data_IF_733287440826
#
_entry.id   IF_733287440826
#
_cell.length_a   1.000
_cell.length_b   1.000
_cell.length_c   1.000
_cell.angle_alpha   90.00
_cell.angle_beta   90.00
_cell.angle_gamma   90.00
#
_symmetry.space_group_name_H-M   'P 1'
#
loop_
_entity.id
_entity.type
_entity.pdbx_description
1 polymer ?
#
# COMPACT_ATOMS: atom_id res chain seq x y z
N UNK A 1 13.99 8.67 -17.28
CA UNK A 1 13.21 7.18 -16.60
C UNK A 1 12.89 6.92 -15.81
N UNK A 2 13.52 6.63 -14.33
CA UNK A 2 13.20 6.61 -13.18
C UNK A 2 12.12 8.15 -12.75
N UNK A 3 13.12 8.76 -12.82
CA UNK A 3 12.38 10.40 -12.73
C UNK A 3 10.92 10.25 -13.29
N UNK A 4 10.93 9.62 -14.45
CA UNK A 4 9.45 9.77 -15.03
C UNK A 4 8.46 9.09 -14.09
N UNK A 5 8.72 7.81 -13.58
CA UNK A 5 8.07 7.14 -12.93
C UNK A 5 7.31 7.97 -11.67
N UNK A 6 8.81 8.33 -10.84
CA UNK A 6 8.23 9.48 -9.59
C UNK A 6 7.58 10.50 -9.88
N UNK A 7 8.07 11.32 -11.23
CA UNK A 7 6.81 12.36 -11.20
C UNK A 7 5.27 12.25 -11.87
N UNK A 8 5.12 11.12 -12.06
CA UNK A 8 4.10 9.76 -12.75
C UNK A 8 3.00 9.83 -11.24
N UNK A 9 4.05 9.18 -10.05
CA UNK A 9 3.26 8.63 -9.10
C UNK A 9 2.98 10.07 -7.92
N UNK A 10 3.54 11.01 -8.24
CA UNK A 10 3.54 12.40 -7.36
C UNK A 10 2.02 13.08 -8.09
N UNK A 11 2.51 12.59 -9.46
CA UNK A 11 0.86 13.59 -9.83
C UNK A 11 -0.52 13.02 -9.63
N UNK A 12 -0.04 11.61 -9.97
CA UNK A 12 -1.16 10.44 -9.55
C UNK A 12 -1.63 10.80 -8.23
N UNK A 13 -1.02 10.67 -7.41
CA UNK A 13 -0.67 10.73 -5.90
C UNK A 13 -1.63 11.87 -5.31
N UNK A 14 -1.44 13.56 -5.98
CA UNK A 14 -1.68 14.55 -5.95
C UNK A 14 -3.11 14.91 -6.14
N UNK A 15 -3.40 14.20 -7.60
CA UNK A 15 -4.83 13.68 -7.90
C UNK A 15 -5.95 12.49 -7.26
N UNK A 16 -5.25 11.83 -6.25
CA UNK A 16 -5.86 10.92 -5.65
C UNK A 16 -6.46 11.45 -4.47
N UNK A 17 -4.96 12.88 -3.78
CA UNK A 17 -5.74 13.37 -2.82
C UNK A 17 -6.60 14.06 -2.76
N UNK A 18 -6.88 14.66 -4.02
CA UNK A 18 -8.07 15.55 -4.52
C UNK A 18 -8.73 15.14 -4.78
N UNK A 19 -9.21 13.67 -4.36
CA UNK A 19 -10.67 12.94 -4.67
C UNK A 19 -10.77 12.14 -5.77
N UNK A 20 -9.49 11.99 -6.97
CA UNK A 20 -9.68 11.15 -8.02
C UNK A 20 -9.03 9.90 -7.43
N UNK A 21 -9.83 9.16 -7.26
CA UNK A 21 -9.57 7.86 -6.26
C UNK A 21 -9.23 6.69 -7.72
N UNK A 22 -9.47 7.16 -8.79
CA UNK A 22 -9.34 5.97 -9.88
C UNK A 22 -7.66 6.51 -10.24
N UNK A 23 -6.77 7.36 -9.76
CA UNK A 23 -5.28 7.10 -9.86
C UNK A 23 -4.74 6.42 -8.73
N UNK A 24 -5.22 5.40 -7.97
CA UNK A 24 -4.72 4.08 -7.22
C UNK A 24 -4.45 3.28 -8.57
N UNK A 25 -5.54 3.25 -9.61
CA UNK A 25 -5.52 2.39 -10.54
C UNK A 25 -3.71 2.40 -11.33
N UNK A 26 -3.57 3.67 -11.25
CA UNK A 26 -2.66 4.37 -11.80
C UNK A 26 -1.19 3.93 -11.25
N UNK A 27 -1.25 4.27 -10.21
CA UNK A 27 -0.08 4.20 -8.84
C UNK A 27 0.09 2.97 -9.07
N UNK A 28 -1.02 2.09 -9.06
CA UNK A 28 -0.36 0.45 -8.60
C UNK A 28 0.25 0.36 -10.04
N UNK A 29 -0.38 0.10 -11.61
CA UNK A 29 0.46 0.01 -12.51
C UNK A 29 1.67 0.34 -12.85
N UNK A 30 2.18 1.50 -12.24
CA UNK A 30 3.69 2.08 -12.07
C UNK A 30 4.31 1.66 -10.90
N UNK A 31 3.97 1.26 -9.90
CA UNK A 31 4.48 0.41 -8.76
C UNK A 31 4.95 -0.95 -9.32
N UNK A 32 3.58 -1.66 -10.02
CA UNK A 32 3.69 -2.77 -10.37
C UNK A 32 5.00 -3.03 -11.82
N UNK A 33 4.94 -2.19 -12.32
CA UNK A 33 5.83 -1.95 -13.85
C UNK A 33 7.08 -1.69 -13.32
N UNK A 34 7.69 -1.36 -11.77
CA UNK A 34 8.87 -0.64 -11.36
C UNK A 34 9.41 -2.11 -10.42
N UNK A 35 8.40 -2.97 -9.48
CA UNK A 35 9.17 -3.70 -8.68
C UNK A 35 8.33 -4.74 -8.48
N UNK A 36 7.71 -5.58 -9.43
CA UNK A 36 7.30 -6.97 -9.59
C UNK A 36 7.68 -7.68 -10.60
N UNK A 37 8.30 -8.45 -10.68
CA UNK A 37 8.33 -9.69 -11.78
C UNK A 37 7.39 -10.99 -11.56
N UNK A 38 7.09 -11.16 -12.62
CA UNK A 38 6.13 -12.57 -12.73
C UNK A 38 5.34 -12.26 -14.33
N UNK A 39 4.55 -13.70 -14.04
CA UNK A 39 3.77 -13.55 -15.55
C UNK A 39 4.77 -13.68 -16.86
N UNK A 40 6.00 -13.94 -16.82
CA UNK A 40 7.06 -13.56 -18.16
C UNK A 40 7.30 -11.94 -18.33
N UNK A 41 6.49 -10.90 -17.40
CA UNK A 41 7.39 -9.60 -17.16
C UNK A 41 8.27 -9.43 -16.31
N UNK A 42 9.33 -8.67 -16.93
CA UNK A 42 10.54 -8.21 -16.09
C UNK A 42 10.23 -6.74 -15.43
N UNK A 43 10.65 -6.62 -13.89
CA UNK A 43 10.41 -5.27 -13.41
C UNK A 43 11.31 -4.54 -13.84
N UNK A 44 11.06 -2.96 -14.06
CA UNK A 44 12.34 -2.08 -14.49
C UNK A 44 13.35 -1.89 -13.42
N UNK A 45 13.08 -1.88 -12.14
CA UNK A 45 13.80 -1.75 -11.25
C UNK A 45 14.74 -3.37 -11.30
N UNK A 46 16.36 -3.15 -11.28
CA UNK A 46 16.69 -4.88 -11.76
C UNK A 46 16.86 -5.41 -9.69
N UNK A 47 16.72 -6.77 -9.57
CA UNK A 47 16.92 -7.66 -8.33
C UNK A 47 17.73 -6.92 -7.48
N UNK A 48 19.12 -6.70 -8.28
CA UNK A 48 20.13 -6.11 -7.79
C UNK A 48 20.06 -4.78 -6.90
N UNK A 49 19.76 -3.89 -7.70
CA UNK A 49 19.24 -2.63 -7.28
C UNK A 49 17.98 -2.45 -5.97
N UNK A 50 17.28 -3.45 -6.36
CA UNK A 50 16.12 -3.74 -4.98
C UNK A 50 16.59 -4.06 -4.03
N UNK A 51 17.17 -4.62 -3.84
CA UNK A 51 18.09 -5.47 -2.83
C UNK A 51 19.25 -4.46 -2.17
N UNK A 52 19.63 -3.84 -3.06
CA UNK A 52 20.79 -2.62 -2.41
C UNK A 52 19.80 -1.37 -2.16
N UNK A 53 18.55 -1.31 -2.04
CA UNK A 53 17.87 0.09 -1.51
C UNK A 53 16.95 -0.85 0.25
N UNK A 54 17.26 0.40 0.74
CA UNK A 54 16.09 0.36 2.17
C UNK A 54 14.68 0.62 1.58
N UNK A 55 13.70 -0.33 1.58
CA UNK A 55 12.58 0.47 1.07
C UNK A 55 11.97 0.66 2.61
N UNK A 56 10.99 2.33 2.63
CA UNK A 56 10.62 2.91 3.59
C UNK A 56 9.17 2.44 3.54
N UNK A 57 9.32 1.96 5.01
CA UNK A 57 8.15 1.40 5.62
C UNK A 57 7.25 2.16 6.82
N UNK A 58 6.13 2.60 6.16
CA UNK A 58 5.05 2.89 7.51
C UNK A 58 4.08 2.57 7.89
N UNK A 59 3.74 1.38 7.97
CA UNK A 59 3.00 0.41 8.25
C UNK A 59 3.11 -0.96 9.23
N UNK A 60 4.42 -1.53 8.69
CA UNK A 60 4.90 -2.79 10.10
C UNK A 60 3.88 -3.35 9.56
N UNK A 61 3.91 -5.04 10.73
CA UNK A 61 3.00 -6.05 10.42
C UNK A 61 1.89 -5.25 11.46
N UNK A 62 0.71 -6.10 10.77
CA UNK A 62 -0.52 -6.51 11.96
C UNK A 62 0.39 -7.19 13.38
N UNK A 63 -0.20 -7.14 14.54
CA UNK A 63 -0.13 -7.68 16.13
C UNK A 63 -0.22 -8.53 15.76
N UNK A 64 0.28 -10.11 15.65
CA UNK A 64 -0.35 -11.66 15.23
C UNK A 64 -0.89 -11.50 16.77
N UNK A 65 -1.02 -10.82 17.99
CA UNK A 65 -1.44 -11.16 19.31
C UNK A 65 -3.02 -10.48 19.13
N UNK A 66 -3.44 -9.48 18.28
CA UNK A 66 -4.75 -9.05 17.70
C UNK A 66 -5.60 -9.48 17.08
N UNK A 67 -6.69 -10.25 17.54
CA UNK A 67 -7.67 -10.74 16.25
C UNK A 67 -8.23 -10.11 15.87
N UNK A 68 -8.26 -8.29 15.82
CA UNK A 68 -9.29 -7.37 15.11
C UNK A 68 -8.34 -7.46 13.89
N UNK A 69 -9.05 -7.02 12.57
CA UNK A 69 -8.74 -6.98 11.31
C UNK A 69 -7.63 -5.39 11.55
N UNK A 70 -7.27 -4.80 10.52
CA UNK A 70 -6.07 -4.10 10.94
C UNK A 70 -5.64 -3.90 9.20
N UNK A 71 -5.32 -2.25 8.98
CA UNK A 71 -4.90 -1.60 8.20
C UNK A 71 -4.03 -0.63 8.05
N UNK A 72 -2.68 -1.46 8.26
CA UNK A 72 -1.54 -0.72 8.88
C UNK A 72 -1.24 0.60 7.80
N UNK A 73 -1.52 0.65 6.42
CA UNK A 73 -0.95 1.58 5.51
C UNK A 73 -1.79 3.29 5.78
N UNK A 74 -2.93 2.68 6.34
CA UNK A 74 -4.44 3.54 6.35
C UNK A 74 -4.19 4.11 7.80
N UNK A 75 -5.26 5.07 7.61
CA UNK A 75 -5.97 5.72 9.10
C UNK A 75 -7.47 5.98 8.84
N UNK A 76 -8.45 5.42 10.03
CA UNK A 76 -9.88 5.64 9.85
C UNK A 76 -10.18 6.98 9.91
N UNK A 77 -10.74 7.75 9.53
CA UNK A 77 -11.06 8.90 9.28
C UNK A 77 -12.99 9.14 9.67
N UNK A 78 -13.05 9.50 10.55
CA UNK A 78 -14.55 9.90 11.02
C UNK A 78 -15.18 11.07 11.14
N UNK A 79 -15.90 11.55 10.71
CA UNK A 79 -16.56 12.70 10.86
C UNK A 79 -17.83 12.53 11.43
N UNK A 80 -17.94 12.78 12.92
CA UNK A 80 -19.32 13.69 13.56
C UNK A 80 -20.35 14.75 13.07
N UNK A 81 -21.69 13.75 12.71
CA UNK A 81 -22.70 15.15 12.57
C UNK A 81 -23.81 14.08 12.34
N UNK A 82 -24.61 15.18 11.66
CA UNK A 82 -26.17 14.50 11.75
C UNK A 82 -26.07 13.29 10.55
N UNK A 83 -25.11 13.11 10.36
CA UNK A 83 -24.71 11.39 9.38
C UNK A 83 -23.51 11.36 9.67
N UNK A 84 -22.75 9.79 10.47
CA UNK A 84 -21.76 9.80 10.49
C UNK A 84 -20.89 8.78 9.41
N UNK A 85 -19.71 9.77 8.77
CA UNK A 85 -19.17 9.32 7.57
C UNK A 85 -17.56 8.51 7.93
N UNK A 86 -17.29 7.76 7.60
CA UNK A 86 -16.07 6.78 7.66
C UNK A 86 -15.42 6.63 6.59
N UNK A 87 -13.95 7.19 6.08
CA UNK A 87 -13.45 7.40 5.50
C UNK A 87 -12.39 6.28 5.63
N UNK A 88 -11.19 5.44 4.53
CA UNK A 88 -9.86 5.12 5.08
C UNK A 88 -9.13 6.27 4.10
N UNK A 89 -8.08 7.18 4.71
CA UNK A 89 -7.16 7.51 3.96
C UNK A 89 -5.85 7.23 4.83
N UNK A 90 -4.61 7.41 3.24
CA UNK A 90 -3.48 7.24 3.63
C UNK A 90 -2.65 8.18 4.44
N UNK A 91 -1.92 7.72 5.05
CA UNK A 91 -0.79 8.17 6.44
C UNK A 91 -0.20 9.42 6.06
N UNK A 92 0.46 9.71 4.77
CA UNK A 92 1.53 10.01 4.04
C UNK A 92 2.45 10.00 5.12
N UNK A 93 3.12 11.83 4.97
CA UNK A 93 3.79 12.34 5.72
C UNK A 93 3.24 12.46 7.15
N UNK A 94 2.21 12.60 7.68
CA UNK A 94 1.64 13.53 8.54
C UNK A 94 1.44 13.09 10.39
N UNK A 95 2.15 12.24 10.53
CA UNK A 95 2.22 11.75 11.90
C UNK A 95 3.14 11.38 12.33
N UNK A 96 3.93 11.94 13.67
CA UNK A 96 4.77 11.43 14.02
C UNK A 96 5.64 10.46 13.45
N UNK A 97 7.15 10.47 14.04
CA UNK A 97 7.85 9.08 13.93
C UNK A 97 6.93 8.08 14.69
N UNK A 98 5.93 7.19 14.89
CA UNK A 98 5.47 6.60 15.82
C UNK A 98 5.92 5.09 15.51
N UNK A 99 5.88 4.36 16.84
CA UNK A 99 6.42 2.81 16.85
C UNK A 99 5.93 2.16 15.71
N UNK A 100 6.47 1.01 14.41
CA UNK A 100 5.71 0.14 13.79
C UNK A 100 6.75 -1.50 13.92
N UNK A 101 5.76 -2.43 14.16
CA UNK A 101 6.17 -3.85 14.59
C UNK A 101 7.22 -4.60 12.66
N UNK A 102 7.73 -4.71 12.92
CA UNK A 102 8.32 -5.81 12.39
C UNK A 102 8.34 -7.32 12.05
N UNK A 103 8.57 -7.67 10.93
CA UNK A 103 8.04 -9.18 10.79
C UNK A 103 8.48 -10.32 11.84
N UNK A 104 9.79 -9.92 12.52
CA UNK A 104 10.74 -10.59 13.61
C UNK A 104 10.66 -9.93 14.73
N UNK A 105 9.25 -8.60 15.47
CA UNK A 105 9.05 -8.74 16.23
C UNK A 105 9.79 -7.31 16.98
N UNK A 106 10.71 -7.10 16.33
CA UNK A 106 11.71 -5.44 16.97
C UNK A 106 10.23 -4.49 16.25
N UNK A 107 10.82 -3.24 17.06
CA UNK A 107 9.99 -2.00 16.79
C UNK A 107 10.66 -1.18 16.18
N UNK A 108 10.60 -0.52 15.20
CA UNK A 108 11.22 0.56 14.05
C UNK A 108 10.23 1.68 14.43
N UNK A 109 11.38 2.95 13.84
CA UNK A 109 10.24 4.03 14.06
C UNK A 109 9.42 4.07 12.45
N UNK A 110 8.09 4.61 12.25
CA UNK A 110 7.45 4.68 11.20
C UNK A 110 8.29 5.69 9.82
N UNK A 111 8.46 4.88 8.63
CA UNK A 111 9.66 5.84 7.90
C UNK A 111 10.70 5.49 7.76
N UNK A 112 11.02 4.17 8.77
CA UNK A 112 12.52 3.33 8.62
C UNK A 112 12.60 2.71 7.36
N UNK A 113 13.77 2.41 6.80
CA UNK A 113 13.75 1.79 5.75
C UNK A 113 14.24 -0.13 6.19
N UNK A 114 13.69 -0.76 5.37
CA UNK A 114 13.53 -2.30 5.73
C UNK A 114 13.94 -2.73 4.06
N UNK A 115 14.70 -4.46 3.98
CA UNK A 115 14.25 -4.67 3.04
C UNK A 115 13.58 -4.85 2.16
N UNK A 116 13.96 -4.99 1.08
CA UNK A 116 12.65 -5.46 -0.42
C UNK A 116 11.68 -6.42 0.09
N UNK A 117 12.04 -7.61 0.26
CA UNK A 117 11.44 -8.67 0.58
C UNK A 117 10.39 -8.33 1.77
N UNK A 118 10.84 -8.19 3.00
CA UNK A 118 9.93 -7.16 3.70
C UNK A 118 9.22 -6.62 3.85
N UNK A 119 9.81 -5.31 2.97
CA UNK A 119 8.83 -4.36 2.73
C UNK A 119 7.26 -4.99 1.80
N UNK A 120 7.76 -5.59 0.77
CA UNK A 120 7.12 -6.32 -0.53
C UNK A 120 6.16 -6.82 -0.04
N UNK A 121 6.25 -8.23 0.67
CA UNK A 121 5.35 -9.35 1.14
C UNK A 121 5.46 -9.40 2.61
N UNK A 122 5.87 -8.69 3.47
CA UNK A 122 4.89 -8.57 4.76
C UNK A 122 3.49 -8.10 4.89
N UNK A 123 2.86 -8.68 5.55
CA UNK A 123 1.69 -8.77 5.52
C UNK A 123 1.29 -7.26 6.74
N UNK A 124 0.47 -6.28 5.81
CA UNK A 124 0.27 -4.94 6.28
C UNK A 124 -1.96 -4.27 6.00
N UNK A 125 -2.21 -5.52 5.73
CA UNK A 125 -3.78 -5.37 5.99
C UNK A 125 -3.89 -7.00 6.70
N UNK A 126 -4.76 -7.07 7.29
CA UNK A 126 -5.28 -8.14 7.90
C UNK A 126 -7.29 -8.19 8.09
N UNK A 127 -7.82 -9.08 6.95
CA UNK A 127 -9.47 -8.43 6.98
C UNK A 127 -10.07 -9.23 8.14
N UNK A 128 -11.23 -9.29 8.79
CA UNK A 128 -11.91 -9.67 9.70
C UNK A 128 -12.20 -11.23 10.11
N UNK A 129 -12.33 -12.05 8.48
CA UNK A 129 -11.64 -13.28 8.70
C UNK A 129 -10.38 -13.48 8.77
N UNK A 130 -9.36 -12.51 9.08
CA UNK A 130 -8.07 -13.01 9.96
C UNK A 130 -7.22 -13.12 8.12
N UNK A 131 -7.80 -13.14 6.97
CA UNK A 131 -6.85 -12.94 5.56
C UNK A 131 -6.11 -11.63 5.76
N UNK A 132 -4.41 -12.25 5.84
CA UNK A 132 -3.40 -11.12 5.65
C UNK A 132 -3.17 -10.63 4.53
N UNK A 133 -3.00 -9.19 3.83
CA UNK A 133 -2.86 -9.20 2.49
C UNK A 133 -1.48 -7.91 2.53
N UNK A 134 -0.48 -8.44 1.73
CA UNK A 134 0.73 -7.97 1.34
C UNK A 134 0.69 -6.43 0.63
N UNK A 135 1.52 -5.26 0.47
CA UNK A 135 2.03 -4.58 -0.24
C UNK A 135 1.89 -5.04 -1.53
N UNK A 136 2.18 -6.24 -1.95
CA UNK A 136 2.20 -7.02 -3.55
C UNK A 136 1.15 -7.35 -4.18
N UNK A 137 0.14 -7.90 -2.98
CA UNK A 137 -1.24 -8.37 -3.23
C UNK A 137 -2.18 -7.04 -3.27
N UNK A 138 -2.13 -5.82 -2.86
CA UNK A 138 -2.81 -4.69 -3.08
C UNK A 138 -2.22 -4.41 -4.05
N UNK A 139 -1.36 -4.58 -4.51
CA UNK A 139 -0.62 -3.00 -5.64
C UNK A 139 -1.20 -4.14 -7.23
N UNK A 140 -1.34 -5.64 -6.65
CA UNK A 140 -1.47 -6.79 -7.92
C UNK A 140 -2.90 -6.55 -8.68
N UNK A 141 -3.88 -6.50 -7.20
CA UNK A 141 -5.27 -6.69 -7.46
C UNK A 141 -5.52 -5.23 -8.04
N UNK A 142 -5.61 -3.97 -7.87
CA UNK A 142 -5.49 -2.70 -8.79
C UNK A 142 -4.71 -2.42 -9.81
N UNK A 143 -3.24 -3.38 -10.15
CA UNK A 143 -2.93 -3.25 -11.48
C UNK A 143 -3.48 -3.77 -12.43
N UNK A 144 -4.66 -4.09 -12.63
CA UNK A 144 -5.10 -4.90 -13.70
C UNK A 144 -5.66 -3.43 -14.87
N UNK A 145 -5.08 -3.87 -16.08
CA UNK A 145 -5.13 -3.06 -17.17
C UNK A 145 -6.53 -3.18 -18.05
N UNK A 146 -7.63 -2.65 -17.87
CA UNK A 146 -8.47 -2.46 -18.44
C UNK A 146 -9.72 -3.40 -18.56
N UNK A 147 -9.10 -3.95 -16.48
CA UNK A 147 -10.26 -5.34 -16.37
C UNK A 147 -9.45 -6.27 -16.49
N UNK A 148 -8.87 -6.71 -16.58
CA UNK A 148 -8.14 -7.85 -16.93
C UNK A 148 -6.44 -7.88 -16.21
N UNK A 149 -6.64 -9.30 -15.87
CA UNK A 149 -5.28 -9.85 -14.99
C UNK A 149 -4.38 -10.13 -15.99
N UNK A 150 -2.54 -9.78 -16.33
CA UNK A 150 -1.74 -9.99 -17.00
C UNK A 150 -0.80 -11.05 -16.58
N UNK A 151 -1.02 -11.48 -15.48
CA UNK A 151 -0.42 -13.01 -15.00
C UNK A 151 -1.40 -13.50 -13.71
N UNK A 152 -1.24 -14.53 -13.53
CA UNK A 152 -1.91 -15.82 -12.37
C UNK A 152 -1.91 -15.24 -11.58
N UNK A 153 -1.10 -14.34 -10.79
CA UNK A 153 -0.59 -13.77 -9.61
C UNK A 153 -1.56 -12.60 -9.35
N UNK A 154 -1.42 -11.78 -10.62
CA UNK A 154 -2.64 -10.50 -10.73
C UNK A 154 -3.99 -11.26 -10.27
N UNK A 155 -4.29 -12.25 -11.04
CA UNK A 155 -5.55 -12.66 -11.18
C UNK A 155 -6.31 -13.27 -9.59
N UNK A 156 -5.37 -13.93 -9.13
CA UNK A 156 -4.99 -14.59 -7.58
C UNK A 156 -5.48 -13.08 -6.92
N UNK A 157 -4.35 -12.44 -6.69
CA UNK A 157 -4.59 -11.38 -5.93
C UNK A 157 -6.29 -10.62 -5.91
N UNK A 158 -6.42 -10.15 -6.92
CA UNK A 158 -7.90 -9.36 -7.06
C UNK A 158 -9.22 -10.66 -7.24
N UNK A 159 -8.92 -12.12 -7.43
CA UNK A 159 -9.96 -12.78 -7.15
C UNK A 159 -9.93 -12.81 -4.98
N UNK A 160 -8.74 -12.99 -4.33
CA UNK A 160 -8.71 -12.72 -3.11
C UNK A 160 -9.23 -11.78 -2.49
N UNK A 161 -8.66 -10.59 -2.96
CA UNK A 161 -9.32 -9.28 -2.28
C UNK A 161 -10.97 -8.98 -2.62
N UNK A 162 -11.14 -9.31 -3.86
CA UNK A 162 -13.05 -9.34 -4.23
C UNK A 162 -13.71 -10.34 -2.89
N UNK A 163 -13.27 -10.79 -2.57
CA UNK A 163 -14.17 -12.27 -1.97
C UNK A 163 -13.93 -11.80 -0.31
N UNK A 164 -12.91 -10.98 0.08
CA UNK A 164 -12.70 -9.92 1.52
C UNK A 164 -13.74 -9.48 1.40
N UNK A 165 -14.91 -9.88 2.50
CA UNK A 165 -16.28 -8.67 2.40
C UNK A 165 -15.90 -7.75 3.93
N UNK A 166 -14.97 -8.42 4.47
CA UNK A 166 -14.71 -7.80 5.76
C UNK A 166 -13.46 -6.62 5.55
N UNK A 167 -13.00 -6.19 4.34
CA UNK A 167 -12.37 -4.54 4.65
C UNK A 167 -13.43 -3.79 4.59
N UNK A 168 -14.41 -3.90 4.39
CA UNK A 168 -15.28 -2.59 5.07
C UNK A 168 -16.16 -2.65 6.32
N UNK A 169 -15.09 -1.91 7.18
CA UNK A 169 -15.62 -1.52 8.74
C UNK A 169 -16.84 -0.98 8.55
N UNK A 170 -17.65 -1.29 9.49
CA UNK A 170 -19.04 -0.51 9.86
C UNK A 170 -18.97 0.38 11.43
N UNK A 171 -19.40 1.64 10.98
CA UNK A 171 -19.63 2.56 11.97
C UNK A 171 -20.95 2.26 12.90
N UNK A 172 -21.14 1.90 14.03
CA UNK A 172 -22.34 2.00 14.68
C UNK A 172 -23.37 3.31 15.19
N UNK A 173 -23.58 3.72 14.39
CA UNK A 173 -24.51 4.62 15.39
C UNK A 173 -25.50 4.63 16.22
N UNK A 174 -25.87 5.69 17.07
CA UNK A 174 -26.81 5.94 18.15
C UNK A 174 -27.84 5.40 18.25
N UNK A 175 -28.35 4.82 17.18
CA UNK A 175 -29.67 4.03 17.19
C UNK A 175 -29.57 2.48 16.73
N UNK A 176 -28.60 2.15 16.81
CA UNK A 176 -28.01 0.19 16.44
C UNK A 176 -27.65 0.44 14.61
N UNK A 177 -27.50 1.91 13.70
CA UNK A 177 -27.87 1.95 12.87
C UNK A 177 -26.21 1.74 12.13
N UNK A 178 -26.17 0.39 11.57
CA UNK A 178 -24.42 0.31 10.89
C UNK A 178 -24.30 1.43 9.90
N UNK A 179 -23.42 1.69 9.14
CA UNK A 179 -22.60 2.70 8.03
C UNK A 179 -21.43 2.46 7.66
N UNK A 180 -21.41 1.63 6.62
CA UNK A 180 -20.17 1.01 6.03
C UNK A 180 -19.23 1.98 5.79
N UNK A 181 -17.94 2.11 6.23
CA UNK A 181 -16.91 2.92 5.72
C UNK A 181 -17.55 3.43 4.12
N UNK A 182 -17.17 4.61 3.56
CA UNK A 182 -17.27 4.59 1.77
C UNK A 182 -16.39 4.28 1.05
N UNK A 183 -15.18 3.90 1.86
CA UNK A 183 -14.28 3.70 1.11
C UNK A 183 -13.17 2.60 1.37
N UNK A 184 -12.96 1.86 0.80
CA UNK A 184 -12.04 0.34 0.53
C UNK A 184 -10.30 0.87 1.51
N UNK A 185 -10.16 0.12 2.33
CA UNK A 185 -8.95 0.77 2.48
C UNK A 185 -7.25 -0.06 1.55
N UNK A 186 -8.19 -0.82 0.69
CA UNK A 186 -6.84 -0.77 -0.36
C UNK A 186 -6.61 0.26 -0.99
N UNK A 187 -7.37 1.15 -1.49
CA UNK A 187 -7.15 1.76 -2.68
C UNK A 187 -6.12 3.09 -1.76
N UNK A 188 -6.95 3.37 -0.07
CA UNK A 188 -6.00 4.59 0.08
C UNK A 188 -4.63 3.78 0.63
N UNK A 189 -4.50 2.41 1.05
CA UNK A 189 -2.98 1.38 1.07
C UNK A 189 -1.93 1.60 -0.43
N UNK A 190 -2.66 1.27 -1.67
CA UNK A 190 -2.08 1.62 -2.22
C UNK A 190 -1.61 3.23 -3.11
N UNK A 191 -2.21 4.42 -2.66
CA UNK A 191 -2.19 5.66 -2.20
C UNK A 191 -0.65 5.70 -1.49
N UNK A 192 -0.88 4.66 -0.04
CA UNK A 192 0.59 5.15 1.35
C UNK A 192 1.63 4.15 0.31
N UNK A 193 1.23 3.13 -0.03
CA UNK A 193 2.30 2.38 -1.06
C UNK A 193 3.31 3.10 -2.07
N UNK A 194 2.64 4.06 -2.66
CA UNK A 194 3.33 4.68 -3.55
C UNK A 194 3.67 6.12 -3.20
N UNK A 195 3.58 6.56 -1.75
CA UNK A 195 4.33 7.40 -1.94
C UNK A 195 5.72 7.11 -0.55
N UNK A 196 5.79 5.67 -0.42
CA UNK A 196 6.74 4.63 0.26
C UNK A 196 7.93 4.23 -0.93
N UNK A 197 7.59 4.32 -2.21
CA UNK A 197 8.05 4.29 -3.22
C UNK A 197 8.92 5.48 -3.42
N UNK A 198 7.69 6.16 -3.96
CA UNK A 198 8.75 7.71 -4.38
C UNK A 198 9.81 8.07 -2.89
N UNK A 199 9.42 8.04 -1.65
CA UNK A 199 10.34 8.23 -0.84
C UNK A 199 11.46 7.46 -0.82
N UNK A 200 11.53 6.28 -1.24
CA UNK A 200 12.83 5.53 -1.11
C UNK A 200 13.46 5.43 -2.21
N UNK A 201 12.82 6.24 -3.53
CA UNK A 201 13.86 6.48 -4.61
C UNK A 201 14.47 7.91 -4.18
N UNK A 202 13.72 8.58 -3.59
CA UNK A 202 14.17 10.23 -3.27
C UNK A 202 15.54 10.10 -2.56
N UNK A 203 15.24 9.81 -1.28
CA UNK A 203 16.19 9.67 -0.18
C UNK A 203 17.21 8.82 -0.20
N UNK A 204 17.13 7.87 -1.65
CA UNK A 204 18.81 7.21 -2.10
C UNK A 204 19.00 7.46 -3.15
N UNK A 205 18.75 8.61 -3.80
CA UNK A 205 19.69 8.75 -5.43
C UNK A 205 20.67 8.32 -5.49
N UNK A 206 21.62 8.98 -4.27
CA UNK A 206 22.82 8.66 -4.47
C UNK A 206 23.03 6.92 -4.89
N UNK A 207 23.01 6.10 -4.10
CA UNK A 207 22.97 4.68 -4.35
C UNK A 207 22.48 4.22 -5.64
N UNK A 208 21.70 4.57 -5.86
CA UNK A 208 20.77 4.06 -7.60
C UNK A 208 21.74 4.94 -8.41
N UNK A 209 22.41 6.24 -8.17
CA UNK A 209 23.44 6.70 -8.95
C UNK A 209 24.67 5.94 -9.69
N UNK A 210 25.30 5.29 -7.53
CA UNK A 210 26.27 4.58 -8.19
C UNK A 210 25.75 3.00 -9.14
N UNK A 211 24.92 2.65 -8.50
CA UNK A 211 24.31 1.38 -9.09
C UNK A 211 24.40 1.14 -10.75
N UNK A 212 24.33 2.66 -11.55
CA UNK A 212 23.93 2.86 -13.00
C UNK A 212 25.71 2.79 -13.03
N UNK A 213 26.53 3.14 -12.72
CA UNK A 213 27.43 3.67 -13.13
C UNK A 213 28.75 2.25 -13.09
N UNK A 214 28.39 1.06 -12.52
CA UNK A 214 29.20 -0.18 -12.05
C UNK A 214 28.35 -1.27 -12.59
#
# INVERSE_FOLDING_TARGET
MLDDFVQRMRVAGERFDQGWHVEARVLAAQIGTLVHEGGGSQALMPPGLRNRLGWVDTGGVPNPKTSASAACLTLMKVRSGASSHGEYVPKLALYPPAPIRTRSGAHIDRGSRIPFDDWWTNPVLKDADGAEFSRKELVLALATHGGAARDPEMAAAHAALSQSTSLGWVLSGENGSTTAFERSPVIASVRQVGYEVVQTIIQQRDVIADAALG
#
